data_IF_807105617611
#
_entry.id   IF_807105617611
#
_cell.length_a   1.000
_cell.length_b   1.000
_cell.length_c   1.000
_cell.angle_alpha   90.00
_cell.angle_beta   90.00
_cell.angle_gamma   90.00
#
_symmetry.space_group_name_H-M   'P 1'
#
loop_
_entity.id
_entity.type
_entity.pdbx_description
1 polymer ?
#
# COMPACT_ATOMS: atom_id res chain seq x y z
N UNK A 1 32.83 -2.03 -6.97
CA UNK A 1 32.32 -0.97 -7.45
C UNK A 1 32.51 0.48 -6.32
N UNK A 2 33.28 1.49 -6.78
CA UNK A 2 33.16 2.96 -5.80
C UNK A 2 32.10 2.99 -5.78
N UNK A 3 31.54 3.59 -4.49
CA UNK A 3 29.96 4.25 -4.51
C UNK A 3 29.96 5.66 -4.95
N UNK A 4 30.79 6.50 -5.73
CA UNK A 4 30.50 7.37 -6.80
C UNK A 4 30.38 6.86 -8.25
N UNK A 5 31.01 5.96 -8.06
CA UNK A 5 30.70 5.13 -9.54
C UNK A 5 29.12 4.74 -9.76
N UNK A 6 28.28 3.64 -8.38
CA UNK A 6 27.12 3.53 -8.15
C UNK A 6 26.69 4.31 -8.50
N UNK A 7 26.39 5.60 -7.65
CA UNK A 7 25.82 6.85 -7.83
C UNK A 7 25.43 7.28 -9.15
N UNK A 8 26.46 7.11 -9.86
CA UNK A 8 26.60 7.40 -11.24
C UNK A 8 25.54 7.16 -12.24
N UNK A 9 25.60 5.85 -12.27
CA UNK A 9 24.74 4.95 -12.35
C UNK A 9 23.20 5.09 -11.99
N UNK A 10 23.23 5.20 -11.07
CA UNK A 10 21.95 5.31 -10.36
C UNK A 10 20.91 6.79 -10.98
N UNK A 11 22.04 7.83 -11.15
CA UNK A 11 21.45 9.00 -11.46
C UNK A 11 21.46 9.18 -13.13
N UNK A 12 22.45 8.44 -13.75
CA UNK A 12 21.90 7.84 -15.42
C UNK A 12 20.69 7.87 -15.58
N UNK A 13 20.59 6.16 -14.93
CA UNK A 13 19.51 4.64 -14.86
C UNK A 13 18.10 5.59 -14.78
N UNK A 14 18.60 6.44 -13.52
CA UNK A 14 16.98 7.60 -12.99
C UNK A 14 16.46 8.72 -13.97
N UNK A 15 17.73 9.43 -14.73
CA UNK A 15 16.87 10.04 -15.99
C UNK A 15 16.54 9.28 -17.27
N UNK A 16 17.13 8.03 -17.53
CA UNK A 16 16.32 7.37 -18.71
C UNK A 16 15.28 6.89 -18.28
N UNK A 17 14.90 6.48 -17.16
CA UNK A 17 13.34 6.04 -16.62
C UNK A 17 12.41 7.28 -16.53
N UNK A 18 13.13 8.13 -16.27
CA UNK A 18 12.10 9.26 -16.25
C UNK A 18 11.55 9.91 -17.78
N UNK A 19 12.28 10.05 -18.70
CA UNK A 19 12.39 10.27 -20.08
C UNK A 19 11.21 8.98 -20.85
N UNK A 20 11.57 7.98 -20.57
CA UNK A 20 11.05 6.88 -20.60
C UNK A 20 9.03 6.21 -20.06
N UNK A 21 9.16 7.56 -18.95
CA UNK A 21 7.90 7.10 -18.08
C UNK A 21 6.93 8.63 -18.94
N UNK A 22 7.97 9.29 -18.95
CA UNK A 22 7.39 10.90 -19.48
C UNK A 22 6.55 10.50 -20.99
N UNK A 23 7.54 9.79 -21.65
CA UNK A 23 6.85 9.24 -23.01
C UNK A 23 5.81 8.70 -23.13
N UNK A 24 5.40 7.56 -21.84
CA UNK A 24 4.09 6.52 -21.69
C UNK A 24 3.22 7.91 -21.43
N UNK A 25 3.66 8.63 -20.75
CA UNK A 25 2.22 9.72 -20.15
C UNK A 25 1.79 10.41 -21.12
N UNK A 26 2.98 10.86 -22.26
CA UNK A 26 2.40 11.38 -23.83
C UNK A 26 1.69 10.72 -24.29
N UNK A 27 2.31 9.31 -24.88
CA UNK A 27 1.39 8.88 -25.52
C UNK A 27 0.25 8.22 -25.09
N UNK A 28 0.14 7.68 -23.39
CA UNK A 28 -1.23 8.17 -23.28
C UNK A 28 -2.19 9.10 -22.98
N UNK A 29 -1.99 10.29 -23.39
CA UNK A 29 -2.13 11.50 -22.88
C UNK A 29 -3.42 11.92 -24.44
N UNK A 30 -2.80 11.35 -26.03
CA UNK A 30 -2.95 11.29 -27.20
C UNK A 30 -3.61 10.15 -27.48
N UNK A 31 -4.27 9.49 -26.69
CA UNK A 31 -4.49 7.80 -26.97
C UNK A 31 -5.53 7.11 -26.04
N UNK A 32 -5.75 5.78 -25.78
CA UNK A 32 -5.98 5.04 -24.98
C UNK A 32 -4.92 4.41 -23.71
N UNK A 33 -4.64 4.59 -22.71
CA UNK A 33 -3.68 3.85 -22.55
C UNK A 33 -3.46 2.55 -22.32
N UNK A 34 -2.65 2.09 -22.92
CA UNK A 34 -2.30 0.55 -23.14
C UNK A 34 -2.20 0.10 -21.43
N UNK A 35 -2.15 -1.78 -21.27
CA UNK A 35 -1.60 -1.95 -20.21
C UNK A 35 -0.19 -1.67 -19.92
N UNK A 36 0.42 -1.77 -21.25
CA UNK A 36 1.96 -2.35 -21.44
C UNK A 36 2.67 -1.12 -21.09
N UNK A 37 1.87 0.62 -21.31
CA UNK A 37 2.14 1.63 -20.98
C UNK A 37 2.24 1.98 -19.48
N UNK A 38 0.92 1.73 -19.35
CA UNK A 38 0.94 1.82 -17.66
C UNK A 38 1.67 0.93 -16.87
N UNK A 39 2.17 -0.52 -17.11
CA UNK A 39 3.15 -0.56 -16.28
C UNK A 39 4.52 -0.69 -16.59
N UNK A 40 4.47 -0.10 -17.82
CA UNK A 40 5.93 0.63 -18.04
C UNK A 40 6.56 1.91 -17.11
N UNK A 41 5.65 2.86 -16.89
CA UNK A 41 5.19 3.83 -16.10
C UNK A 41 5.28 2.97 -14.51
N UNK A 42 4.51 2.34 -13.59
CA UNK A 42 4.78 1.75 -12.59
C UNK A 42 6.38 1.74 -12.51
N UNK A 43 6.44 0.41 -13.38
CA UNK A 43 8.11 0.19 -12.99
C UNK A 43 9.26 0.84 -13.15
N UNK A 44 9.15 2.26 -13.44
CA UNK A 44 9.85 3.32 -13.72
C UNK A 44 10.11 4.11 -12.19
N UNK A 45 8.72 4.53 -11.58
CA UNK A 45 8.64 4.72 -10.42
C UNK A 45 8.99 4.19 -9.45
N UNK A 46 8.74 2.53 -9.61
CA UNK A 46 9.47 1.82 -8.15
C UNK A 46 10.65 1.60 -8.74
N UNK A 47 11.60 1.65 -9.49
CA UNK A 47 13.43 1.49 -9.90
C UNK A 47 13.66 2.32 -9.25
N UNK A 48 13.04 3.73 -9.35
CA UNK A 48 13.78 4.90 -9.18
C UNK A 48 13.31 5.00 -7.29
N UNK A 49 12.17 4.51 -6.84
CA UNK A 49 12.10 4.76 -5.29
C UNK A 49 12.76 3.27 -4.53
N UNK A 50 13.00 2.52 -5.19
CA UNK A 50 13.95 1.45 -4.64
C UNK A 50 15.32 1.73 -4.91
N UNK A 51 16.11 2.14 -5.67
CA UNK A 51 17.25 2.64 -6.00
C UNK A 51 17.04 3.84 -5.02
N UNK A 52 16.71 4.42 -5.28
CA UNK A 52 16.53 6.12 -4.31
C UNK A 52 17.35 5.29 -2.58
N UNK A 53 16.40 4.51 -2.01
CA UNK A 53 16.48 3.77 -0.59
C UNK A 53 18.11 3.56 -0.48
N UNK A 54 18.76 2.97 -1.28
CA UNK A 54 20.31 2.27 -1.17
C UNK A 54 21.28 3.70 -0.97
N UNK A 55 20.65 5.23 -1.17
CA UNK A 55 21.72 5.95 -1.47
C UNK A 55 21.49 6.94 -0.31
N UNK A 56 20.16 6.58 0.15
CA UNK A 56 20.23 7.58 1.59
C UNK A 56 19.15 8.81 1.08
N UNK A 57 18.16 8.73 -0.39
CA UNK A 57 17.66 10.04 -0.81
C UNK A 57 15.87 9.77 -0.38
N UNK A 58 15.64 10.53 1.12
CA UNK A 58 14.57 10.32 1.75
C UNK A 58 13.50 11.23 1.24
N UNK A 59 13.59 12.08 0.82
CA UNK A 59 12.76 13.16 -0.38
C UNK A 59 12.32 12.34 -1.72
N UNK A 60 13.16 11.88 -2.72
CA UNK A 60 12.76 11.16 -3.88
C UNK A 60 12.52 9.90 -3.45
N UNK A 61 12.52 8.90 -2.35
CA UNK A 61 11.97 7.69 -2.00
C UNK A 61 10.53 7.93 -1.21
N UNK A 62 10.56 9.06 -0.50
CA UNK A 62 8.96 10.01 0.14
C UNK A 62 7.79 10.08 -1.23
N UNK A 63 8.68 10.80 -1.90
CA UNK A 63 7.81 11.19 -3.57
C UNK A 63 7.41 9.72 -4.21
N UNK A 64 8.28 9.51 -4.82
CA UNK A 64 7.88 8.41 -5.74
C UNK A 64 7.72 7.11 -5.09
N UNK A 65 7.12 7.20 -3.77
CA UNK A 65 6.48 6.23 -2.87
C UNK A 65 4.95 6.32 -3.27
N UNK A 66 4.65 7.71 -3.23
CA UNK A 66 3.20 8.36 -3.16
C UNK A 66 2.58 8.33 -4.52
N UNK A 67 3.86 8.54 -5.72
CA UNK A 67 3.23 8.46 -7.35
C UNK A 67 3.60 7.01 -7.41
N UNK A 68 3.78 6.01 -6.96
CA UNK A 68 4.01 4.51 -7.13
C UNK A 68 2.48 4.28 -6.55
N UNK A 69 1.94 4.52 -5.33
CA UNK A 69 0.31 4.04 -4.98
C UNK A 69 -0.48 4.72 -5.79
N UNK A 70 -0.11 6.15 -6.59
CA UNK A 70 -1.42 6.18 -7.63
C UNK A 70 -1.11 5.42 -8.81
N UNK A 71 -0.16 5.10 -9.39
CA UNK A 71 0.36 3.87 -10.71
C UNK A 71 -0.40 3.27 -10.46
N UNK A 72 -0.28 2.04 -9.13
CA UNK A 72 -0.73 1.21 -8.72
C UNK A 72 -2.26 0.81 -9.01
N UNK A 73 -3.45 2.22 -8.10
CA UNK A 73 -4.45 2.06 -8.08
C UNK A 73 -4.49 1.91 -10.26
N UNK A 74 -4.16 2.52 -10.82
CA UNK A 74 -4.07 2.50 -12.33
C UNK A 74 -3.58 1.48 -12.97
N UNK A 75 -3.29 0.74 -12.33
CA UNK A 75 -2.68 -0.71 -12.90
C UNK A 75 -3.49 -1.52 -12.67
N UNK A 76 -4.37 -1.85 -11.84
CA UNK A 76 -5.03 -2.42 -11.56
C UNK A 76 -6.57 -1.95 -11.41
N UNK A 77 -6.57 -0.92 -12.29
CA UNK A 77 -7.37 -0.76 -13.16
C UNK A 77 -9.01 -0.20 -12.25
N UNK A 78 -8.65 0.57 -10.63
CA UNK A 78 -9.49 0.76 -9.64
C UNK A 78 -9.58 2.49 -9.56
N UNK A 79 -8.35 3.07 -11.08
CA UNK A 79 -8.38 4.60 -11.13
C UNK A 79 -8.26 4.60 -12.81
N UNK A 80 -9.02 5.00 -13.09
CA UNK A 80 -8.72 5.63 -14.77
C UNK A 80 -7.30 6.70 -14.91
N UNK A 81 -6.80 6.52 -15.65
CA UNK A 81 -5.40 6.93 -16.30
C UNK A 81 -5.92 8.19 -17.24
N UNK A 82 -7.04 9.24 -16.32
CA UNK A 82 -7.78 10.40 -17.19
C UNK A 82 -6.55 11.64 -17.59
N UNK A 83 -6.69 12.58 -18.63
CA UNK A 83 -5.69 13.78 -18.86
C UNK A 83 -5.51 14.44 -17.66
N UNK A 84 -6.37 14.50 -16.44
CA UNK A 84 -6.16 15.46 -15.40
C UNK A 84 -4.79 14.65 -14.67
N UNK A 85 -4.94 12.93 -14.51
CA UNK A 85 -4.31 12.41 -13.96
C UNK A 85 -2.94 12.63 -14.29
N UNK A 86 -2.99 12.40 -15.66
CA UNK A 86 -1.32 12.24 -16.90
C UNK A 86 -1.31 13.45 -16.49
N UNK A 87 -1.46 14.76 -16.49
CA UNK A 87 -1.32 16.23 -16.08
C UNK A 87 -0.39 16.28 -14.92
N UNK A 88 -0.94 15.84 -14.05
CA UNK A 88 -0.79 16.11 -12.72
C UNK A 88 0.77 14.94 -12.57
N UNK A 89 0.44 13.90 -13.03
CA UNK A 89 1.94 12.60 -13.31
C UNK A 89 2.90 13.30 -13.78
N UNK A 90 2.57 14.14 -15.28
CA UNK A 90 4.09 14.52 -15.52
C UNK A 90 4.38 15.88 -14.75
N UNK A 91 3.79 16.49 -14.34
CA UNK A 91 4.53 17.75 -13.31
C UNK A 91 4.64 16.58 -12.16
N UNK A 92 4.47 15.61 -11.49
CA UNK A 92 5.29 14.69 -10.62
C UNK A 92 6.86 14.07 -11.21
N UNK A 93 6.63 13.85 -12.76
CA UNK A 93 7.91 13.42 -13.14
C UNK A 93 8.99 14.83 -12.97
N UNK A 94 8.31 15.98 -13.48
CA UNK A 94 9.08 17.19 -13.25
C UNK A 94 10.03 17.64 -12.10
N UNK A 95 9.14 17.21 -10.73
CA UNK A 95 9.60 17.27 -9.48
C UNK A 95 10.56 16.38 -9.02
N UNK A 96 10.34 14.72 -9.90
CA UNK A 96 11.19 13.61 -9.84
C UNK A 96 12.48 14.14 -10.01
N UNK A 97 12.56 14.47 -11.20
CA UNK A 97 13.45 14.98 -12.27
C UNK A 97 14.46 15.73 -11.10
N UNK A 98 14.11 17.11 -10.95
CA UNK A 98 15.41 17.94 -9.76
C UNK A 98 15.37 17.37 -8.63
N UNK A 99 14.59 16.46 -8.55
CA UNK A 99 15.13 15.72 -6.99
C UNK A 99 16.22 14.53 -6.98
N UNK A 100 16.26 13.86 -7.89
CA UNK A 100 17.32 13.61 -8.86
C UNK A 100 18.44 14.30 -8.87
N UNK A 101 18.38 15.50 -9.84
CA UNK A 101 19.35 16.80 -10.12
C UNK A 101 20.07 17.11 -8.64
N UNK A 102 19.30 17.38 -7.75
CA UNK A 102 19.87 17.86 -6.56
C UNK A 102 20.43 17.15 -5.76
N UNK A 103 20.44 15.58 -6.03
CA UNK A 103 21.35 14.55 -5.30
C UNK A 103 22.40 14.67 -6.24
N UNK A 104 22.76 15.11 -7.36
CA UNK A 104 23.39 15.12 -8.39
C UNK A 104 24.69 16.03 -7.95
N UNK A 105 23.69 17.63 -7.67
CA UNK A 105 23.85 18.81 -7.29
C UNK A 105 23.54 19.06 -6.13
N UNK A 106 23.82 19.27 -5.16
CA UNK A 106 23.03 19.95 -3.90
C UNK A 106 22.92 21.71 -3.65
N UNK A 107 23.53 22.32 -5.03
CA UNK A 107 23.63 23.62 -5.42
C UNK A 107 22.53 23.60 -6.52
N UNK A 108 22.02 22.63 -7.25
CA UNK A 108 20.45 22.67 -8.37
C UNK A 108 19.39 23.41 -8.02
N UNK A 109 18.73 22.88 -6.41
CA UNK A 109 18.15 23.67 -6.13
C UNK A 109 18.21 23.56 -4.65
N UNK A 110 17.00 24.50 -3.93
CA UNK A 110 16.98 24.60 -2.56
C UNK A 110 15.81 23.41 -1.81
N UNK A 111 16.67 22.84 -1.04
CA UNK A 111 15.59 21.73 -0.89
C UNK A 111 14.45 22.38 -0.19
N UNK A 112 14.24 23.21 0.75
CA UNK A 112 12.87 23.83 0.76
C UNK A 112 11.96 24.21 0.77
N UNK A 113 12.77 25.31 -1.02
CA UNK A 113 11.81 24.86 -2.04
C UNK A 113 10.98 23.94 -2.91
N UNK A 114 12.20 22.72 -3.32
CA UNK A 114 11.52 22.13 -3.31
C UNK A 114 10.38 21.01 -2.30
N UNK A 115 10.89 21.43 -1.16
CA UNK A 115 9.81 20.42 -0.18
C UNK A 115 8.31 21.17 -0.32
N UNK A 116 8.76 22.60 -0.46
CA UNK A 116 7.35 23.19 -0.83
C UNK A 116 6.23 23.29 -2.08
N UNK A 117 7.52 22.89 -2.80
CA UNK A 117 6.85 22.39 -4.60
C UNK A 117 6.19 21.23 -4.28
N UNK A 118 6.61 20.30 -3.69
CA UNK A 118 5.95 18.87 -3.33
C UNK A 118 4.59 18.46 -2.56
N UNK A 119 4.75 19.63 -1.56
CA UNK A 119 2.92 19.87 -1.02
C UNK A 119 1.80 20.23 -1.78
N UNK A 120 1.70 20.63 -2.90
CA UNK A 120 0.32 20.66 -3.40
C UNK A 120 0.29 19.85 -4.47
N UNK A 121 1.43 18.98 -4.77
CA UNK A 121 1.34 17.69 -5.55
C UNK A 121 1.22 16.18 -4.77
N UNK A 122 1.71 16.49 -3.71
CA UNK A 122 1.68 15.21 -2.55
C UNK A 122 0.03 15.20 -2.39
N UNK A 123 -1.29 16.57 -2.05
CA UNK A 123 -2.33 17.08 -1.42
C UNK A 123 -3.13 16.55 -3.06
N UNK A 124 -2.68 16.63 -3.86
CA UNK A 124 -3.46 16.06 -5.21
C UNK A 124 -3.59 14.91 -5.68
N UNK A 125 -2.23 14.05 -5.36
CA UNK A 125 -1.87 12.45 -5.44
C UNK A 125 -2.92 11.95 -4.23
N UNK A 126 -3.03 12.40 -3.03
CA UNK A 126 -3.64 11.96 -1.93
C UNK A 126 -5.12 12.30 -2.46
N UNK A 127 -5.97 12.98 -2.69
CA UNK A 127 -7.20 13.19 -3.01
C UNK A 127 -7.23 11.95 -4.17
N UNK A 128 -6.63 10.94 -4.93
CA UNK A 128 -6.85 10.16 -5.92
C UNK A 128 -6.69 8.88 -5.04
N UNK A 129 -5.39 8.78 -3.64
CA UNK A 129 -5.90 7.61 -3.51
C UNK A 129 -6.99 7.67 -2.71
N UNK A 130 -7.87 8.87 -1.68
CA UNK A 130 -9.09 8.63 -1.03
C UNK A 130 -9.88 8.43 -1.61
N UNK A 131 -10.00 8.81 -3.19
CA UNK A 131 -11.33 8.69 -4.16
C UNK A 131 -11.45 7.66 -4.40
N UNK A 132 -10.14 7.07 -4.71
CA UNK A 132 -10.40 5.84 -5.37
C UNK A 132 -10.75 4.61 -3.70
N UNK A 133 -10.54 4.73 -2.42
CA UNK A 133 -11.05 3.97 -1.45
C UNK A 133 -12.68 4.54 -1.12
N UNK A 134 -12.94 5.69 -1.34
CA UNK A 134 -14.84 6.36 -1.40
C UNK A 134 -15.26 5.88 -3.13
N UNK A 135 -14.93 5.23 -3.59
CA UNK A 135 -15.51 5.15 -4.98
C UNK A 135 -16.10 4.31 -5.41
N UNK A 136 -15.91 3.04 -4.63
CA UNK A 136 -16.98 1.73 -4.71
C UNK A 136 -18.44 1.58 -4.23
N UNK A 137 -18.84 2.83 -3.94
CA UNK A 137 -20.16 3.24 -3.57
C UNK A 137 -20.88 3.37 -4.69
N UNK A 138 -21.08 3.13 -5.89
CA UNK A 138 -22.23 3.30 -6.77
C UNK A 138 -22.46 2.52 -7.88
N UNK A 139 -22.52 1.03 -7.52
CA UNK A 139 -23.32 0.28 -8.24
C UNK A 139 -23.47 -1.31 -7.96
N UNK A 140 -24.78 -1.50 -7.43
CA UNK A 140 -25.01 -3.20 -7.47
C UNK A 140 -25.07 -3.73 -6.11
N UNK A 141 -26.18 -4.04 -5.41
CA UNK A 141 -27.47 -4.21 -5.26
C UNK A 141 -27.49 -4.31 -3.63
N UNK A 142 -29.56 -4.10 -3.75
CA UNK A 142 -29.92 -3.75 -3.00
C UNK A 142 -30.54 -5.17 -2.88
N UNK A 143 -30.32 -5.02 -0.74
CA UNK A 143 -30.49 -5.93 0.05
C UNK A 143 -29.58 -6.27 1.48
N UNK A 144 -30.60 -5.66 2.40
CA UNK A 144 -30.33 -5.63 3.68
C UNK A 144 -30.08 -4.55 4.61
N UNK A 145 -30.90 -3.91 4.98
CA UNK A 145 -31.04 -2.45 6.31
C UNK A 145 -29.86 -2.92 7.61
N UNK A 146 -29.20 -1.68 7.66
CA UNK A 146 -28.61 -1.81 8.82
C UNK A 146 -28.78 -2.37 9.97
N UNK A 147 -28.44 -3.58 10.36
CA UNK A 147 -28.68 -3.28 12.42
C UNK A 147 -27.41 -2.94 12.45
N UNK A 148 -27.78 -2.14 13.76
CA UNK A 148 -26.52 -1.46 14.31
C UNK A 148 -25.73 -2.82 15.62
N UNK A 149 -24.95 -3.47 14.50
CA UNK A 149 -24.26 -4.84 15.50
C UNK A 149 -23.28 -4.25 16.10
N UNK A 150 -23.47 -4.84 17.66
CA UNK A 150 -22.69 -5.05 18.76
C UNK A 150 -20.87 -4.70 18.82
N UNK A 151 -20.45 -3.36 19.38
CA UNK A 151 -19.36 -3.06 19.15
C UNK A 151 -18.03 -3.96 19.42
N UNK A 152 -18.45 -5.05 19.07
CA UNK A 152 -17.13 -6.25 19.34
C UNK A 152 -17.14 -7.06 17.99
N UNK A 153 -16.18 -6.93 17.37
CA UNK A 153 -15.63 -7.92 16.46
C UNK A 153 -14.31 -8.83 16.41
N UNK A 154 -14.86 -10.25 16.12
CA UNK A 154 -14.63 -11.07 15.87
C UNK A 154 -13.53 -10.96 14.18
N UNK A 155 -12.18 -11.68 14.36
CA UNK A 155 -11.48 -11.31 13.12
C UNK A 155 -10.72 -12.27 12.79
N UNK A 156 -10.57 -13.61 12.39
CA UNK A 156 -10.21 -14.71 11.88
C UNK A 156 -8.95 -14.37 10.77
N UNK A 157 -7.82 -14.04 10.51
CA UNK A 157 -7.16 -14.03 9.97
C UNK A 157 -6.07 -15.09 9.72
N UNK A 158 -5.90 -15.85 8.21
CA UNK A 158 -5.12 -16.88 8.34
C UNK A 158 -4.23 -15.89 7.05
N UNK A 159 -2.86 -15.71 7.08
CA UNK A 159 -1.89 -15.08 6.05
C UNK A 159 -1.70 -16.46 5.24
N UNK A 160 -1.21 -17.01 3.96
CA UNK A 160 -0.68 -17.63 3.47
C UNK A 160 0.78 -17.62 3.32
N UNK A 161 1.35 -18.96 2.83
CA UNK A 161 2.94 -18.98 3.18
C UNK A 161 3.91 -18.00 2.57
N UNK A 162 3.52 -17.08 1.51
CA UNK A 162 4.03 -16.12 0.88
C UNK A 162 3.95 -14.89 1.12
N UNK A 163 3.09 -14.48 2.23
CA UNK A 163 2.53 -13.31 2.38
C UNK A 163 3.50 -12.17 3.05
N UNK A 164 4.14 -12.69 3.58
CA UNK A 164 5.66 -12.45 4.15
C UNK A 164 6.55 -12.10 3.34
N UNK A 165 6.98 -12.59 1.87
CA UNK A 165 7.95 -12.71 1.02
C UNK A 165 7.25 -10.88 0.06
N UNK A 166 5.86 -11.17 0.18
CA UNK A 166 5.52 -9.85 -0.12
C UNK A 166 5.19 -8.39 0.69
N UNK A 167 5.53 -9.07 1.77
CA UNK A 167 5.23 -7.64 2.76
C UNK A 167 4.57 -7.69 3.42
N UNK A 168 3.58 -8.55 3.14
CA UNK A 168 2.27 -8.67 4.07
C UNK A 168 2.57 -9.03 5.82
N UNK A 169 3.01 -8.13 6.45
CA UNK A 169 3.56 -8.30 8.19
C UNK A 169 2.39 -8.49 8.81
N UNK A 170 1.78 -9.42 9.41
CA UNK A 170 0.40 -9.45 10.27
C UNK A 170 0.55 -8.88 11.75
N UNK A 171 1.79 -8.25 12.04
CA UNK A 171 2.05 -7.40 13.17
C UNK A 171 1.52 -5.74 12.68
N UNK A 172 1.88 -5.35 11.40
CA UNK A 172 0.98 -4.14 10.74
C UNK A 172 -0.74 -4.08 10.57
N UNK A 173 -0.97 -5.34 9.90
CA UNK A 173 -2.48 -5.34 10.04
C UNK A 173 -3.13 -5.50 11.58
N UNK A 174 -2.45 -5.65 12.68
CA UNK A 174 -2.98 -5.85 13.60
C UNK A 174 -2.33 -4.25 14.46
N UNK A 175 -1.80 -3.33 14.14
CA UNK A 175 -1.33 -2.12 14.18
C UNK A 175 -2.15 -1.36 13.73
N UNK A 176 -2.79 -1.73 12.10
CA UNK A 176 -3.72 -1.15 11.96
C UNK A 176 -5.11 -0.94 12.57
N UNK A 177 -5.38 -2.19 12.91
CA UNK A 177 -6.85 -2.37 13.77
C UNK A 177 -7.02 -1.67 14.69
N UNK A 178 -6.12 -1.23 15.81
CA UNK A 178 -5.78 -0.60 17.04
C UNK A 178 -5.99 1.39 16.51
N UNK A 179 -6.02 1.28 15.44
CA UNK A 179 -6.44 2.58 15.05
C UNK A 179 -7.80 3.20 14.87
N UNK A 180 -8.43 1.70 14.66
CA UNK A 180 -10.08 1.59 14.74
C UNK A 180 -10.86 1.53 16.11
N UNK A 181 -9.85 0.99 16.66
CA UNK A 181 -10.62 0.56 18.01
C UNK A 181 -9.31 -0.12 19.05
N UNK A 182 -10.29 -0.84 20.30
CA UNK A 182 -9.60 -1.88 21.43
C UNK A 182 -9.54 -2.96 20.94
N UNK A 183 -8.38 -3.83 20.73
CA UNK A 183 -8.00 -4.99 20.74
C UNK A 183 -8.02 -6.26 22.12
N UNK A 184 -8.99 -6.11 22.64
CA UNK A 184 -9.23 -7.36 23.60
C UNK A 184 -8.41 -8.21 23.57
N UNK A 185 -8.16 -9.05 23.04
CA UNK A 185 -7.19 -10.39 22.61
C UNK A 185 -6.97 -10.80 21.64
N UNK A 186 -6.00 -11.56 21.87
CA UNK A 186 -5.16 -12.38 20.43
C UNK A 186 -4.87 -13.69 20.28
N UNK A 187 -5.25 -14.47 19.48
CA UNK A 187 -5.18 -15.96 19.88
C UNK A 187 -4.48 -16.42 18.95
N UNK A 188 -2.64 -16.89 18.56
CA UNK A 188 -2.27 -17.31 17.49
C UNK A 188 -2.50 -18.64 17.53
N UNK A 189 -2.70 -19.10 16.33
CA UNK A 189 -2.53 -20.60 15.84
C UNK A 189 -1.38 -20.42 14.84
N UNK A 190 -0.63 -21.90 15.37
CA UNK A 190 0.23 -22.23 14.95
C UNK A 190 0.52 -23.83 14.17
N UNK A 191 -0.76 -23.98 13.83
CA UNK A 191 -1.07 -25.82 13.97
C UNK A 191 -0.46 -25.64 12.53
N UNK A 192 0.00 -24.84 11.15
CA UNK A 192 0.30 -24.90 10.14
C UNK A 192 2.17 -24.71 10.32
N UNK A 193 2.57 -24.71 11.56
CA UNK A 193 3.91 -24.55 12.02
C UNK A 193 4.78 -26.33 11.52
N UNK A 194 5.36 -26.19 10.67
CA UNK A 194 6.58 -27.37 10.09
C UNK A 194 7.36 -27.68 11.80
N UNK A 195 8.00 -29.03 11.69
CA UNK A 195 9.03 -29.25 12.96
C UNK A 195 10.11 -28.43 11.95
N UNK A 196 11.44 -28.70 12.88
CA UNK A 196 12.52 -27.29 12.65
C UNK A 196 13.00 -27.29 11.64
N UNK A 197 13.52 -28.64 11.15
CA UNK A 197 14.01 -29.15 10.12
C UNK A 197 13.74 -28.90 8.63
N UNK A 198 12.30 -28.58 8.71
CA UNK A 198 11.52 -28.40 7.48
C UNK A 198 11.27 -27.21 7.33
N UNK A 199 11.39 -25.88 8.47
CA UNK A 199 11.19 -24.98 8.38
C UNK A 199 11.51 -23.75 7.80
N UNK A 200 10.71 -22.69 6.80
CA UNK A 200 11.05 -22.27 5.77
C UNK A 200 11.56 -20.11 6.99
N UNK A 201 12.11 -19.62 7.39
CA UNK A 201 11.99 -18.70 7.82
C UNK A 201 11.62 -17.49 7.51
N UNK A 202 11.21 -17.60 5.63
CA UNK A 202 10.25 -16.72 5.16
C UNK A 202 9.06 -16.77 4.44
N UNK A 203 8.20 -18.01 5.05
CA UNK A 203 7.12 -18.34 5.39
C UNK A 203 6.19 -17.86 6.33
N UNK A 204 4.97 -17.84 5.88
CA UNK A 204 4.37 -17.56 6.85
C UNK A 204 3.09 -18.89 7.15
N UNK A 205 3.27 -19.36 8.67
CA UNK A 205 3.00 -21.00 9.08
C UNK A 205 2.08 -19.92 10.30
N UNK A 206 1.64 -18.84 10.91
CA UNK A 206 0.99 -18.32 11.67
C UNK A 206 -0.78 -17.77 11.17
N UNK A 207 -1.57 -18.11 11.86
CA UNK A 207 -3.02 -18.06 11.74
C UNK A 207 -3.42 -16.83 13.78
N UNK A 208 -4.40 -15.97 12.93
CA UNK A 208 -4.22 -15.35 14.12
C UNK A 208 -6.09 -14.90 14.06
N UNK A 209 -6.61 -15.38 15.33
CA UNK A 209 -8.07 -14.57 15.82
C UNK A 209 -8.33 -13.66 16.67
N UNK A 210 -8.58 -12.45 16.53
CA UNK A 210 -8.64 -11.31 17.04
C UNK A 210 -9.69 -10.76 17.64
N UNK A 211 -9.91 -10.47 18.89
CA UNK A 211 -11.16 -9.76 19.57
C UNK A 211 -10.98 -8.05 19.32
N UNK A 212 -11.93 -6.89 18.70
CA UNK A 212 -11.20 -5.97 18.55
C UNK A 212 -13.12 -5.02 18.69
N UNK A 213 -12.65 -4.49 20.08
CA UNK A 213 -13.71 -3.40 20.62
C UNK A 213 -13.75 -2.30 19.52
N UNK A 214 -14.69 -2.12 18.61
CA UNK A 214 -14.58 -0.85 18.00
C UNK A 214 -16.69 -0.19 17.38
N UNK A 215 -16.41 0.60 17.38
CA UNK A 215 -17.73 1.58 17.21
C UNK A 215 -17.84 1.37 15.28
N UNK A 216 -16.27 1.22 14.28
CA UNK A 216 -16.41 0.76 13.19
C UNK A 216 -17.06 0.14 12.51
N UNK A 217 -17.69 -0.12 11.25
CA UNK A 217 -18.52 -0.62 10.71
C UNK A 217 -17.75 -1.67 10.10
N UNK A 218 -18.34 -2.75 9.56
CA UNK A 218 -17.64 -3.76 8.87
C UNK A 218 -16.76 -3.70 7.29
N UNK A 219 -16.86 -2.11 6.73
CA UNK A 219 -16.41 -2.03 5.91
C UNK A 219 -14.69 -1.31 6.21
N UNK A 220 -14.93 -0.63 7.26
CA UNK A 220 -14.00 0.12 7.90
C UNK A 220 -12.85 -0.82 8.24
N UNK A 221 -13.31 -1.84 8.68
CA UNK A 221 -12.53 -3.00 9.20
C UNK A 221 -12.06 -3.74 8.06
N UNK A 222 -12.80 -4.12 7.47
CA UNK A 222 -12.41 -4.92 6.18
C UNK A 222 -10.89 -4.30 5.43
N UNK A 223 -11.23 -2.69 4.93
CA UNK A 223 -9.87 -2.03 4.72
C UNK A 223 -8.83 -2.27 5.38
N UNK A 224 -8.68 -2.54 6.47
CA UNK A 224 -7.19 -2.54 6.88
C UNK A 224 -6.94 -3.85 6.19
N UNK A 225 -7.54 -4.72 6.14
CA UNK A 225 -6.83 -6.33 5.18
C UNK A 225 -6.98 -5.75 3.32
N UNK A 226 -7.57 -4.74 3.19
CA UNK A 226 -7.75 -4.90 1.43
C UNK A 226 -6.46 -5.20 0.85
N UNK A 227 -5.12 -4.64 1.39
CA UNK A 227 -3.94 -5.26 0.78
C UNK A 227 -3.22 -6.51 1.02
N UNK A 228 -4.13 -7.32 1.74
CA UNK A 228 -3.75 -8.59 1.96
C UNK A 228 -5.06 -9.57 1.27
N UNK A 229 -6.02 -9.19 0.72
CA UNK A 229 -6.66 -9.92 0.33
C UNK A 229 -6.75 -11.34 -0.36
N UNK A 230 -5.57 -10.88 -1.27
CA UNK A 230 -5.60 -11.92 -2.26
C UNK A 230 -4.21 -13.28 -1.57
N UNK A 231 -3.54 -12.82 -0.24
CA UNK A 231 -2.67 -13.38 0.23
C UNK A 231 -3.27 -13.85 1.60
N UNK A 232 -4.57 -14.15 1.80
CA UNK A 232 -5.23 -14.49 3.28
C UNK A 232 -6.63 -14.90 3.47
N UNK A 233 -6.73 -15.74 4.04
CA UNK A 233 -8.28 -16.27 4.28
C UNK A 233 -8.69 -15.26 5.14
N UNK A 234 -9.60 -14.27 5.15
CA UNK A 234 -10.26 -13.54 6.09
C UNK A 234 -11.49 -13.51 6.37
N UNK A 235 -11.78 -14.09 7.79
CA UNK A 235 -13.47 -13.57 8.26
C UNK A 235 -13.62 -12.79 9.17
N UNK A 236 -14.70 -11.91 8.96
CA UNK A 236 -15.30 -11.16 9.86
C UNK A 236 -16.66 -11.04 10.33
N UNK A 237 -16.67 -11.35 11.51
CA UNK A 237 -18.01 -11.24 12.15
C UNK A 237 -18.37 -10.36 13.68
N UNK A 238 -19.49 -9.70 13.89
CA UNK A 238 -19.92 -9.16 14.72
C UNK A 238 -20.43 -10.10 15.46
N UNK A 239 -20.20 -9.72 17.25
CA UNK A 239 -20.30 -10.91 18.07
C UNK A 239 -20.77 -9.85 19.32
N UNK A 240 -21.92 -10.27 19.97
CA UNK A 240 -22.32 -9.84 21.35
C UNK A 240 -21.15 -9.42 22.29
N UNK A 241 -20.94 -8.38 23.29
CA UNK A 241 -20.22 -8.91 24.18
C UNK A 241 -19.66 -9.89 24.92
N UNK A 242 -18.52 -10.04 24.89
CA UNK A 242 -18.17 -11.56 25.42
C UNK A 242 -18.76 -11.49 26.78
N UNK A 243 -19.72 -12.27 27.51
CA UNK A 243 -20.21 -12.01 28.93
C UNK A 243 -19.36 -12.65 29.76
N UNK A 244 -18.19 -13.49 29.20
CA UNK A 244 -17.30 -13.83 29.98
C UNK A 244 -15.93 -13.85 29.58
N UNK A 245 -15.14 -13.54 30.51
CA UNK A 245 -13.51 -14.02 30.27
C UNK A 245 -12.81 -15.30 30.12
N UNK A 246 -13.83 -16.29 30.31
CA UNK A 246 -13.52 -17.69 29.78
C UNK A 246 -13.96 -17.81 28.02
N UNK A 247 -14.82 -17.31 27.21
CA UNK A 247 -14.82 -17.18 25.85
C UNK A 247 -13.93 -16.40 25.08
N UNK A 248 -13.21 -15.75 25.20
CA UNK A 248 -12.48 -14.73 25.01
C UNK A 248 -11.15 -16.20 24.34
N UNK A 249 -10.65 -17.22 25.23
CA UNK A 249 -10.12 -17.80 25.36
C UNK A 249 -10.50 -19.33 24.68
N UNK A 250 -11.18 -19.71 24.49
CA UNK A 250 -11.92 -20.67 24.28
C UNK A 250 -12.88 -21.09 23.12
N UNK A 251 -12.00 -20.64 21.84
CA UNK A 251 -11.85 -20.89 20.47
C UNK A 251 -11.18 -22.21 20.57
N UNK A 252 -11.47 -23.19 21.04
CA UNK A 252 -10.87 -24.18 20.95
C UNK A 252 -11.12 -25.38 19.70
N UNK A 253 -9.58 -25.92 19.14
CA UNK A 253 -10.19 -26.74 17.83
C UNK A 253 -11.09 -27.76 18.09
N UNK A 254 -11.93 -27.80 17.24
CA UNK A 254 -12.64 -29.11 16.47
C UNK A 254 -12.41 -29.23 14.97
#
# INVERSE_FOLDING_TARGET
MDMNQLMQTFLAESRDLLEDMERHLLEAERGEPSPDAVNAIFRAAHTIKGSGGLFDLPQLVGFTHVVESVLDLVRDEALSLSSELIGLLLVCCDHIHALVETAADPSHADPVALAAEAEPLLAQLQTYLQRSACGVTAAAVAQGAPEKQSGYWRITLKLFADALRFGNSPLKLIRNLRSLGSVESITTDISQLPAFDDLDPEANYLGFQILLRSDADRAAIEEVFEFVREDCDLEIVSVPAPSDAAELLSAEAA
#
